data_IF_662998495807
#
_entry.id   IF_662998495807
#
_cell.length_a   1.000
_cell.length_b   1.000
_cell.length_c   1.000
_cell.angle_alpha   90.00
_cell.angle_beta   90.00
_cell.angle_gamma   90.00
#
_symmetry.space_group_name_H-M   'P 1'
#
loop_
_entity.id
_entity.type
_entity.pdbx_description
1 polymer ?
#
# COMPACT_ATOMS: atom_id res chain seq x y z
N UNK A 1 -12.47 -16.23 0.58
CA UNK A 1 -12.33 -16.13 2.07
C UNK A 1 -10.58 -15.14 1.77
N UNK A 2 -9.52 -15.17 1.23
CA UNK A 2 -8.83 -14.24 1.23
C UNK A 2 -8.48 -13.38 0.58
N UNK A 3 -9.28 -12.76 -0.10
CA UNK A 3 -9.90 -11.46 -1.33
C UNK A 3 -10.63 -10.65 0.08
N UNK A 4 -11.51 -11.07 1.09
CA UNK A 4 -12.31 -9.97 1.99
C UNK A 4 -11.40 -9.80 2.91
N UNK A 5 -9.87 -10.61 3.38
CA UNK A 5 -9.51 -10.04 4.26
C UNK A 5 -8.15 -9.20 3.56
N UNK A 6 -7.64 -9.39 1.99
CA UNK A 6 -6.89 -8.48 1.54
C UNK A 6 -7.69 -6.82 1.60
N UNK A 7 -9.47 -7.28 0.88
CA UNK A 7 -10.08 -6.18 0.73
C UNK A 7 -10.22 -5.17 2.02
N UNK A 8 -10.43 -5.86 3.13
CA UNK A 8 -9.90 -5.08 4.55
C UNK A 8 -8.58 -4.69 4.87
N UNK A 9 -7.71 -5.24 4.63
CA UNK A 9 -6.14 -4.57 4.36
C UNK A 9 -6.21 -3.15 3.80
N UNK A 10 -6.71 -3.31 2.56
CA UNK A 10 -6.54 -2.31 1.45
C UNK A 10 -7.84 -1.08 2.22
N UNK A 11 -8.50 -1.60 2.81
CA UNK A 11 -9.79 -0.20 3.35
C UNK A 11 -8.67 0.21 4.87
N UNK A 12 -8.29 -0.50 5.36
CA UNK A 12 -7.81 -0.39 6.75
C UNK A 12 -6.46 0.65 6.36
N UNK A 13 -5.88 0.48 5.17
CA UNK A 13 -4.85 1.34 4.45
C UNK A 13 -5.34 3.00 4.00
N UNK A 14 -6.78 2.65 3.86
CA UNK A 14 -7.70 4.06 3.00
C UNK A 14 -7.79 5.06 4.42
N UNK A 15 -8.35 4.21 5.44
CA UNK A 15 -8.44 4.80 6.87
C UNK A 15 -7.06 5.70 7.01
N UNK A 16 -6.20 4.62 7.04
CA UNK A 16 -4.77 5.22 8.03
C UNK A 16 -4.21 6.36 7.16
N UNK A 17 -4.41 6.44 5.81
CA UNK A 17 -4.38 7.68 5.18
C UNK A 17 -4.50 8.61 5.62
N UNK A 18 -6.53 8.41 5.88
CA UNK A 18 -7.68 9.82 5.90
C UNK A 18 -6.95 9.91 7.52
N UNK A 19 -6.53 9.93 8.42
CA UNK A 19 -5.77 9.49 9.86
C UNK A 19 -4.60 10.33 9.85
N UNK A 20 -3.69 11.00 8.76
CA UNK A 20 -2.69 11.22 8.60
C UNK A 20 -1.39 10.21 8.62
N UNK A 21 -1.47 9.21 8.69
CA UNK A 21 -0.88 8.11 8.92
C UNK A 21 0.05 7.41 7.62
N UNK A 22 0.43 7.88 6.35
CA UNK A 22 0.31 7.56 5.05
C UNK A 22 1.36 6.99 4.98
N UNK A 23 2.66 6.80 5.99
CA UNK A 23 3.52 5.90 6.09
C UNK A 23 3.20 4.43 6.20
N UNK A 24 2.18 4.75 7.52
CA UNK A 24 1.44 3.25 7.80
C UNK A 24 0.42 2.38 7.21
N UNK A 25 -0.34 3.65 6.15
CA UNK A 25 -1.19 2.78 5.19
C UNK A 25 -0.16 2.42 3.98
N UNK A 26 0.80 3.06 3.47
CA UNK A 26 1.80 2.50 2.16
C UNK A 26 2.63 1.02 2.88
N UNK A 27 2.35 1.00 4.14
CA UNK A 27 3.05 -0.52 4.58
C UNK A 27 1.84 -1.42 4.08
N UNK A 28 0.83 -1.33 5.09
CA UNK A 28 -0.46 -1.94 4.50
C UNK A 28 -0.98 -2.12 2.80
N UNK A 29 -0.67 -1.68 2.12
CA UNK A 29 -0.50 -1.33 0.75
C UNK A 29 0.32 -2.43 -0.34
N UNK A 30 1.40 -2.00 0.77
CA UNK A 30 2.72 -3.21 0.69
C UNK A 30 2.56 -4.72 0.35
N UNK A 31 1.27 -5.09 1.04
CA UNK A 31 0.78 -6.40 1.39
C UNK A 31 -0.51 -6.70 0.80
N UNK A 32 -1.41 -5.58 1.10
CA UNK A 32 -2.83 -5.98 0.04
C UNK A 32 -2.45 -6.15 -1.95
N UNK A 33 -2.02 -5.05 -1.87
CA UNK A 33 -1.69 -5.09 -3.52
C UNK A 33 -0.74 -5.87 -3.89
N UNK A 34 0.22 -6.43 -3.80
CA UNK A 34 0.79 -7.76 -4.42
C UNK A 34 -0.10 -8.62 -4.54
N UNK A 35 -0.51 -9.27 -3.18
CA UNK A 35 -1.06 -10.39 -3.12
C UNK A 35 -3.10 -9.98 -3.80
N UNK A 36 -3.62 -9.19 -4.11
CA UNK A 36 -4.76 -8.64 -5.07
C UNK A 36 -3.86 -8.68 -6.46
N UNK A 37 -2.51 -8.53 -7.03
CA UNK A 37 -2.29 -8.45 -7.76
C UNK A 37 -2.27 -10.00 -8.87
N UNK A 38 -1.98 -10.95 -7.48
CA UNK A 38 -1.38 -11.95 -7.89
C UNK A 38 -3.00 -12.70 -7.77
N UNK A 39 -4.04 -12.87 -7.18
CA UNK A 39 -5.06 -13.21 -6.91
C UNK A 39 -6.01 -12.62 -8.61
N UNK A 40 -5.97 -11.58 -8.63
CA UNK A 40 -6.39 -11.07 -10.10
C UNK A 40 -5.83 -11.92 -11.56
N UNK A 41 -4.47 -11.94 -11.65
CA UNK A 41 -4.00 -12.86 -12.03
C UNK A 41 -4.74 -14.30 -12.75
N UNK A 42 -4.58 -15.09 -11.66
CA UNK A 42 -5.54 -16.60 -11.38
C UNK A 42 -7.07 -16.61 -12.13
N UNK A 43 -7.49 -15.38 -11.68
CA UNK A 43 -8.52 -15.20 -12.46
C UNK A 43 -8.80 -14.75 -13.65
N UNK A 44 -7.71 -14.88 -14.44
CA UNK A 44 -7.94 -14.35 -15.88
C UNK A 44 -8.46 -12.33 -16.00
N UNK A 45 -8.46 -11.62 -14.92
CA UNK A 45 -8.80 -10.39 -14.82
C UNK A 45 -7.33 -9.86 -15.22
N UNK A 46 -6.43 -9.55 -15.92
CA UNK A 46 -5.01 -9.06 -16.17
C UNK A 46 -5.18 -7.61 -16.08
N UNK A 47 -6.57 -6.67 -16.57
CA UNK A 47 -6.35 -4.99 -16.20
C UNK A 47 -6.47 -4.87 -15.10
N UNK A 48 -6.64 -5.52 -13.74
CA UNK A 48 -6.78 -5.57 -12.14
C UNK A 48 -5.25 -5.79 -11.96
N UNK A 49 -5.11 -7.73 -12.39
CA UNK A 49 -3.75 -7.54 -11.86
C UNK A 49 -3.04 -6.78 -12.10
N UNK A 50 -2.68 -5.85 -13.26
CA UNK A 50 -1.65 -4.75 -13.91
C UNK A 50 -1.90 -3.42 -12.90
N UNK A 51 -3.11 -3.01 -12.77
CA UNK A 51 -3.51 -1.79 -11.60
C UNK A 51 -2.79 -2.65 -10.57
N UNK A 52 -3.04 -3.31 -10.03
CA UNK A 52 -2.66 -3.58 -8.90
C UNK A 52 -0.57 -3.96 -8.44
N UNK A 53 -0.54 -4.46 -9.63
CA UNK A 53 1.03 -4.23 -9.50
C UNK A 53 1.51 -2.72 -9.61
N UNK A 54 0.96 -2.05 -10.44
CA UNK A 54 1.23 -0.36 -10.09
C UNK A 54 1.42 0.06 -9.00
N UNK A 55 -0.25 -0.32 -8.72
CA UNK A 55 -0.29 -0.08 -6.66
C UNK A 55 1.00 -0.54 -6.14
N UNK A 56 1.69 -1.73 -6.42
CA UNK A 56 2.19 -2.14 -5.27
C UNK A 56 3.74 -1.52 -5.87
N UNK A 57 3.91 -1.07 -6.75
CA UNK A 57 5.26 -0.12 -7.08
C UNK A 57 5.18 1.28 -6.32
N UNK A 58 4.20 1.90 -6.29
CA UNK A 58 3.12 3.11 -5.82
C UNK A 58 3.69 3.50 -4.26
N UNK A 59 3.22 1.81 -3.42
CA UNK A 59 3.37 1.87 -2.35
C UNK A 59 4.76 1.37 -2.24
N UNK A 60 5.76 1.03 -2.42
CA UNK A 60 6.91 0.85 -2.04
C UNK A 60 7.86 2.56 -2.39
N UNK A 61 7.46 3.43 -3.14
CA UNK A 61 7.55 4.63 -3.24
C UNK A 61 7.36 5.44 -1.61
N UNK A 62 6.00 5.28 -1.62
CA UNK A 62 5.14 5.73 -0.91
C UNK A 62 5.96 5.38 0.55
N UNK A 63 6.38 3.94 0.68
CA UNK A 63 7.37 3.83 2.20
C UNK A 63 8.67 4.46 2.05
N UNK A 64 9.03 3.97 0.96
CA UNK A 64 10.35 5.11 0.80
C UNK A 64 10.25 6.43 0.63
N UNK A 65 9.98 7.04 0.36
CA UNK A 65 9.25 8.88 0.37
C UNK A 65 9.57 9.39 1.89
N UNK A 66 8.24 8.67 2.44
CA UNK A 66 7.58 9.30 3.71
C UNK A 66 8.46 8.91 4.59
N UNK A 67 9.62 7.75 4.81
CA UNK A 67 10.54 7.19 5.63
C UNK A 67 11.73 8.34 5.65
N UNK A 68 11.82 8.85 4.60
CA UNK A 68 12.96 9.94 4.29
C UNK A 68 12.61 11.10 4.53
N UNK A 69 11.53 11.55 4.43
CA UNK A 69 10.85 12.59 5.29
C UNK A 69 10.73 13.26 7.04
N UNK A 70 10.61 11.82 7.21
CA UNK A 70 10.41 11.73 8.77
C UNK A 70 11.57 12.02 9.30
N UNK A 71 12.61 11.09 9.05
CA UNK A 71 14.01 11.07 9.25
C UNK A 71 14.67 12.72 9.33
N UNK A 72 14.45 13.39 7.95
CA UNK A 72 14.90 15.15 7.51
C UNK A 72 14.32 15.89 9.29
N UNK A 73 12.94 15.48 9.25
CA UNK A 73 12.18 16.37 10.19
C UNK A 73 12.78 16.03 11.73
N UNK A 74 12.96 14.63 12.06
CA UNK A 74 13.51 14.65 13.04
C UNK A 74 14.84 15.07 13.28
N UNK A 75 15.95 15.36 12.23
CA UNK A 75 16.83 16.18 12.65
C UNK A 75 16.92 17.70 12.81
N UNK A 76 16.01 18.00 12.14
CA UNK A 76 15.67 19.72 11.90
C UNK A 76 15.28 19.82 13.70
N UNK A 77 14.85 19.10 14.39
CA UNK A 77 14.05 18.95 16.01
C UNK A 77 15.34 18.83 16.95
N UNK A 78 16.22 18.48 16.44
CA UNK A 78 17.11 18.56 17.66
C UNK A 78 17.93 19.81 17.49
#
# INVERSE_FOLDING_TARGET
MMILILTLIAITGAITVALGKPLAANVLWLISNPAMSVYNYNINEFEMAGMFGVYSMIAVYGVYNLKLKFIMEKRSSQ
#
